data_IF_387076245970
#
_entry.id   IF_387076245970
#
_cell.length_a   1.000
_cell.length_b   1.000
_cell.length_c   1.000
_cell.angle_alpha   90.00
_cell.angle_beta   90.00
_cell.angle_gamma   90.00
#
_symmetry.space_group_name_H-M   'P 1'
#
loop_
_entity.id
_entity.type
_entity.pdbx_description
1 polymer ?
#
# COMPACT_ATOMS: atom_id res chain seq x y z
N UNK A 1 -17.84 -7.32 -20.00
CA UNK A 1 -17.04 -8.67 -20.33
C UNK A 1 -17.65 -9.94 -20.26
N UNK A 2 -18.18 -11.20 -21.11
CA UNK A 2 -18.47 -12.36 -20.87
C UNK A 2 -18.00 -12.86 -19.34
N UNK A 3 -19.18 -13.31 -18.48
CA UNK A 3 -18.52 -14.32 -17.22
C UNK A 3 -17.76 -15.41 -17.20
N UNK A 4 -17.29 -15.66 -18.31
CA UNK A 4 -16.41 -17.36 -18.65
C UNK A 4 -15.38 -17.07 -18.57
N UNK A 5 -14.59 -15.65 -18.45
CA UNK A 5 -13.22 -15.99 -17.95
C UNK A 5 -12.69 -15.74 -16.95
N UNK A 6 -13.61 -15.58 -16.12
CA UNK A 6 -13.12 -15.89 -14.56
C UNK A 6 -13.09 -17.16 -14.03
N UNK A 7 -12.68 -17.55 -13.17
CA UNK A 7 -12.19 -19.25 -12.51
C UNK A 7 -13.76 -19.50 -11.84
N UNK A 8 -13.96 -20.53 -11.97
CA UNK A 8 -15.66 -20.96 -12.00
C UNK A 8 -15.94 -20.52 -10.07
N UNK A 9 -14.91 -20.65 -8.85
CA UNK A 9 -15.29 -19.95 -7.85
C UNK A 9 -15.50 -18.64 -7.56
N UNK A 10 -15.04 -17.56 -8.98
CA UNK A 10 -15.08 -15.82 -8.55
C UNK A 10 -16.43 -15.65 -9.72
N UNK A 11 -16.65 -16.67 -9.94
CA UNK A 11 -18.23 -15.73 -10.90
C UNK A 11 -19.21 -15.69 -10.12
N UNK A 12 -19.63 -15.85 -9.10
CA UNK A 12 -20.76 -15.35 -7.82
C UNK A 12 -20.32 -13.88 -7.78
N UNK A 13 -18.72 -13.90 -7.34
CA UNK A 13 -18.06 -12.72 -6.53
C UNK A 13 -18.08 -11.52 -7.72
N UNK A 14 -17.69 -11.88 -9.04
CA UNK A 14 -17.54 -11.30 -10.20
C UNK A 14 -18.91 -10.83 -10.74
N UNK A 15 -19.91 -11.51 -10.79
CA UNK A 15 -20.93 -10.69 -11.15
C UNK A 15 -21.78 -9.80 -10.29
N UNK A 16 -21.56 -9.94 -8.64
CA UNK A 16 -21.57 -8.90 -7.98
C UNK A 16 -20.82 -7.57 -7.68
N UNK A 17 -19.31 -7.96 -8.46
CA UNK A 17 -18.68 -6.62 -8.44
C UNK A 17 -18.91 -5.42 -8.91
N UNK A 18 -18.90 -4.26 -8.83
CA UNK A 18 -19.36 -3.14 -9.71
C UNK A 18 -18.53 -2.90 -10.70
N UNK A 19 -19.41 -2.68 -11.90
CA UNK A 19 -18.59 -2.67 -13.09
C UNK A 19 -18.67 -1.19 -14.02
N UNK A 20 -18.60 -0.56 -13.07
CA UNK A 20 -18.51 0.88 -13.19
C UNK A 20 -16.91 1.16 -13.70
N UNK A 21 -16.36 1.75 -14.92
CA UNK A 21 -15.00 2.28 -14.94
C UNK A 21 -14.71 2.83 -14.32
N UNK A 22 -13.46 2.95 -13.73
CA UNK A 22 -12.15 3.71 -12.73
C UNK A 22 -11.99 4.72 -14.04
N UNK A 23 -13.34 6.05 -13.74
CA UNK A 23 -12.96 7.16 -14.39
C UNK A 23 -12.47 8.64 -13.33
N UNK A 24 -12.47 9.54 -13.64
CA UNK A 24 -11.21 10.61 -12.91
C UNK A 24 -12.27 10.85 -11.81
N UNK A 25 -13.80 10.63 -11.84
CA UNK A 25 -14.98 11.50 -11.37
C UNK A 25 -14.91 10.38 -10.05
N UNK A 26 -15.07 8.70 -10.42
CA UNK A 26 -15.10 7.90 -9.73
C UNK A 26 -13.98 7.62 -8.82
N UNK A 27 -12.75 7.70 -9.12
CA UNK A 27 -11.79 7.93 -8.32
C UNK A 27 -11.82 8.97 -7.52
N UNK A 28 -11.86 10.37 -7.70
CA UNK A 28 -12.10 10.95 -6.49
C UNK A 28 -12.61 10.88 -5.41
N UNK A 29 -14.16 10.22 -5.83
CA UNK A 29 -15.21 9.72 -4.63
C UNK A 29 -14.50 8.70 -3.99
N UNK A 30 -13.50 7.85 -5.00
CA UNK A 30 -13.54 6.59 -3.85
C UNK A 30 -12.78 6.88 -2.77
N UNK A 31 -11.39 8.04 -3.53
CA UNK A 31 -10.08 8.97 -2.55
C UNK A 31 -11.08 9.41 -1.60
N UNK A 32 -11.86 10.45 -1.38
CA UNK A 32 -12.54 10.94 -0.56
C UNK A 32 -13.13 10.12 0.70
N UNK A 33 -13.93 8.86 0.14
CA UNK A 33 -14.41 8.16 1.09
C UNK A 33 -13.46 7.49 1.96
N UNK A 34 -12.55 6.75 1.07
CA UNK A 34 -10.77 6.08 1.95
C UNK A 34 -10.13 7.01 2.42
N UNK A 35 -10.45 8.30 2.59
CA UNK A 35 -9.48 9.62 3.24
C UNK A 35 -10.32 9.56 4.62
N UNK A 36 -12.00 9.66 4.30
CA UNK A 36 -12.49 9.72 5.60
C UNK A 36 -13.36 8.63 6.19
N UNK A 37 -12.75 7.39 6.11
CA UNK A 37 -12.66 6.63 6.78
C UNK A 37 -11.73 6.52 8.15
N UNK A 38 -12.37 6.05 9.30
CA UNK A 38 -11.41 6.57 10.73
C UNK A 38 -10.61 5.74 10.58
N UNK A 39 -9.21 6.31 10.32
CA UNK A 39 -7.62 6.04 10.23
C UNK A 39 -7.85 5.36 11.52
N UNK A 40 -8.20 4.01 12.18
CA UNK A 40 -8.07 3.93 13.77
C UNK A 40 -6.16 3.45 14.26
N UNK A 41 -6.15 3.98 15.18
CA UNK A 41 -4.99 4.41 15.66
C UNK A 41 -3.50 3.28 14.83
N UNK A 42 -2.60 3.71 14.73
CA UNK A 42 -1.16 2.85 14.33
C UNK A 42 -1.37 1.53 14.74
N UNK A 43 -1.22 0.33 14.45
CA UNK A 43 -1.03 -1.25 15.04
C UNK A 43 0.02 -0.79 16.01
N UNK A 44 0.32 -1.41 17.24
CA UNK A 44 1.76 -1.82 18.43
C UNK A 44 2.67 -2.05 17.76
N UNK A 45 3.82 -1.24 17.00
CA UNK A 45 5.12 -2.06 16.54
C UNK A 45 5.23 -1.49 15.44
N UNK A 46 4.50 -0.33 15.10
CA UNK A 46 4.88 0.25 13.42
C UNK A 46 4.98 1.27 13.72
N UNK A 47 6.57 1.81 13.07
CA UNK A 47 6.54 3.51 13.27
C UNK A 47 6.79 3.86 12.23
N UNK A 48 5.90 5.03 12.17
CA UNK A 48 5.66 5.99 11.09
C UNK A 48 6.78 7.32 10.95
N UNK A 49 7.11 7.21 9.18
CA UNK A 49 8.73 8.19 9.73
C UNK A 49 8.00 8.70 8.16
N UNK A 50 8.83 10.15 7.88
CA UNK A 50 8.75 10.51 6.66
C UNK A 50 10.62 10.93 6.36
N UNK A 51 10.94 10.81 5.14
CA UNK A 51 12.03 10.55 4.57
C UNK A 51 12.53 12.47 4.77
N UNK A 52 13.45 12.40 4.60
CA UNK A 52 14.27 13.81 3.53
C UNK A 52 13.56 13.80 2.70
N UNK A 53 13.37 13.58 1.87
CA UNK A 53 12.71 13.28 0.19
C UNK A 53 11.08 13.80 0.38
N UNK A 54 10.48 13.86 1.92
CA UNK A 54 9.10 14.51 2.28
C UNK A 54 8.04 12.76 1.99
N UNK A 55 8.90 11.98 1.30
CA UNK A 55 8.30 10.23 1.07
C UNK A 55 8.01 9.48 3.14
N UNK A 56 6.47 9.50 2.98
CA UNK A 56 5.83 8.59 4.10
C UNK A 56 6.54 7.00 4.06
N UNK A 57 6.78 6.55 5.22
CA UNK A 57 7.47 5.35 5.00
C UNK A 57 7.17 4.66 6.79
N UNK A 58 6.11 3.42 6.73
CA UNK A 58 5.91 2.66 7.50
C UNK A 58 6.56 1.52 7.71
N UNK A 59 7.44 1.37 9.04
CA UNK A 59 8.68 0.43 9.46
C UNK A 59 7.52 -0.47 9.75
N UNK A 60 7.78 -1.79 9.81
CA UNK A 60 7.60 -3.13 10.57
C UNK A 60 8.78 -3.71 11.03
N UNK A 61 9.20 -3.53 12.38
CA UNK A 61 10.40 -4.06 13.16
C UNK A 61 10.09 -5.93 13.86
N UNK A 62 11.15 -6.55 13.47
CA UNK A 62 11.17 -8.01 14.26
C UNK A 62 10.99 -7.70 15.31
N UNK A 63 10.36 -8.22 16.70
CA UNK A 63 10.87 -8.26 17.82
C UNK A 63 12.31 -8.93 17.94
N UNK A 64 13.21 -8.69 18.80
CA UNK A 64 14.24 -9.27 19.23
C UNK A 64 15.38 -9.78 18.37
N UNK A 65 15.09 -8.95 17.05
CA UNK A 65 16.32 -9.21 15.83
C UNK A 65 17.05 -7.75 16.21
N UNK A 66 18.87 -8.14 15.97
CA UNK A 66 20.10 -6.95 16.11
C UNK A 66 19.77 -6.57 14.79
N UNK A 67 19.91 -4.94 14.31
CA UNK A 67 20.36 -4.35 13.74
C UNK A 67 21.82 -4.08 12.97
N UNK A 68 22.31 -3.81 12.42
CA UNK A 68 21.14 -3.95 10.67
C UNK A 68 21.27 -5.27 10.36
N UNK A 69 20.09 -5.84 9.58
CA UNK A 69 19.36 -6.75 8.80
C UNK A 69 18.92 -6.74 8.34
N UNK A 70 18.37 -7.51 7.04
CA UNK A 70 17.92 -8.15 5.95
C UNK A 70 16.59 -6.80 5.99
N UNK A 71 16.54 -6.75 4.73
CA UNK A 71 14.91 -5.60 4.53
C UNK A 71 14.26 -5.79 3.56
N UNK A 72 13.04 -5.21 3.86
CA UNK A 72 12.10 -5.87 2.92
C UNK A 72 11.37 -4.19 2.42
N UNK A 73 11.30 -3.44 1.11
CA UNK A 73 10.81 -2.43 0.68
C UNK A 73 9.16 -3.52 0.03
N UNK A 74 8.12 -2.24 0.44
CA UNK A 74 6.65 -3.15 -0.25
C UNK A 74 6.01 -1.65 -0.17
N UNK A 75 5.46 -2.45 -1.68
CA UNK A 75 4.86 -1.18 -2.61
C UNK A 75 3.61 -1.54 -2.64
N UNK A 76 2.79 -1.11 -2.07
CA UNK A 76 1.29 -0.77 -2.22
C UNK A 76 0.84 -1.34 -3.00
N UNK A 77 -0.33 -2.03 -3.62
CA UNK A 77 -1.21 -2.07 -4.59
C UNK A 77 -1.84 -0.66 -4.75
N UNK A 78 -2.38 -0.87 -6.09
CA UNK A 78 -3.78 0.40 -6.20
C UNK A 78 -3.21 1.21 -7.69
N UNK A 79 -2.63 0.66 -8.34
CA UNK A 79 -2.50 1.03 -9.96
C UNK A 79 -1.80 2.42 -9.94
N UNK A 80 -0.94 2.73 -8.97
CA UNK A 80 -0.60 4.16 -8.75
C UNK A 80 -1.57 5.07 -8.82
N UNK A 81 -2.98 5.40 -8.72
CA UNK A 81 -4.12 5.90 -8.78
C UNK A 81 -4.42 6.14 -6.62
N UNK A 82 -4.65 5.03 -6.27
CA UNK A 82 -5.28 4.84 -4.89
C UNK A 82 -4.38 3.70 -3.98
N UNK A 83 -5.11 4.07 -3.20
CA UNK A 83 -4.12 3.35 -1.41
C UNK A 83 -3.33 4.00 -0.93
N UNK A 84 -2.61 3.24 0.15
CA UNK A 84 -1.74 3.69 0.97
C UNK A 84 -1.11 2.73 2.02
N UNK A 85 0.01 2.64 2.29
CA UNK A 85 0.98 1.96 2.58
C UNK A 85 0.25 0.92 4.16
N UNK A 86 -0.65 1.78 5.08
CA UNK A 86 -1.67 1.16 5.85
C UNK A 86 -2.12 -0.05 5.30
N UNK A 87 -2.94 -0.02 4.46
CA UNK A 87 -3.99 -0.72 3.75
C UNK A 87 -3.36 -2.16 4.45
N UNK A 88 -1.88 -2.37 4.23
CA UNK A 88 -0.94 -3.87 4.52
C UNK A 88 -0.33 -3.67 5.57
N UNK A 89 -0.46 -2.74 6.52
CA UNK A 89 -0.01 -3.02 8.07
C UNK A 89 -0.09 -4.56 8.58
N UNK A 90 -0.85 -5.37 8.28
CA UNK A 90 -1.50 -6.65 8.85
C UNK A 90 -0.56 -7.09 7.99
N UNK A 91 0.12 -7.18 7.07
CA UNK A 91 0.58 -8.21 5.98
C UNK A 91 2.00 -8.09 6.05
N UNK A 92 2.47 -6.97 5.94
CA UNK A 92 4.12 -6.22 6.74
C UNK A 92 4.10 -6.33 7.79
N UNK A 93 3.48 -6.42 8.97
CA UNK A 93 4.03 -7.15 10.18
C UNK A 93 4.13 -8.54 9.95
N UNK A 94 3.22 -9.16 9.64
CA UNK A 94 3.35 -10.81 9.32
C UNK A 94 4.54 -11.36 8.67
N UNK A 95 4.96 -10.59 7.97
CA UNK A 95 6.06 -10.88 7.53
C UNK A 95 7.60 -10.61 8.23
N UNK A 96 7.41 -9.41 8.71
CA UNK A 96 8.55 -8.72 9.85
C UNK A 96 8.71 -9.93 10.72
N UNK A 97 7.73 -9.83 11.31
CA UNK A 97 7.19 -11.38 12.73
C UNK A 97 8.07 -12.70 12.19
N UNK A 98 7.33 -13.50 10.85
CA UNK A 98 7.70 -14.97 10.36
C UNK A 98 9.04 -15.00 9.56
N UNK A 99 9.22 -13.99 8.92
CA UNK A 99 10.84 -13.87 8.29
C UNK A 99 11.82 -13.71 9.04
N UNK A 100 11.86 -12.68 10.22
CA UNK A 100 12.64 -11.90 10.81
C UNK A 100 13.48 -11.01 10.46
N UNK A 101 12.54 -9.85 9.60
CA UNK A 101 13.10 -8.53 8.60
C UNK A 101 12.31 -7.79 9.00
N UNK A 102 13.40 -6.53 8.35
CA UNK A 102 12.60 -4.99 8.68
C UNK A 102 11.76 -5.42 7.37
N UNK A 103 10.00 -4.58 7.68
CA UNK A 103 9.60 -4.47 6.57
C UNK A 103 9.22 -2.95 6.16
N UNK A 104 9.56 -2.04 5.43
CA UNK A 104 9.69 -1.11 4.87
C UNK A 104 8.86 -0.87 4.27
N UNK A 105 7.04 -0.12 4.26
CA UNK A 105 6.25 0.09 3.17
C UNK A 105 6.04 1.11 3.41
N UNK A 106 6.08 1.59 1.90
CA UNK A 106 6.45 2.88 1.17
C UNK A 106 5.08 3.89 0.90
N UNK A 107 4.64 4.80 1.18
CA UNK A 107 3.56 5.24 1.32
C UNK A 107 3.59 7.28 0.25
N UNK A 108 3.98 6.12 -1.14
CA UNK A 108 4.25 6.95 -2.59
C UNK A 108 3.24 7.53 -2.60
N UNK A 109 3.49 8.96 -3.47
CA UNK A 109 2.33 10.18 -4.19
C UNK A 109 1.63 9.34 -5.12
N UNK A 110 0.57 9.65 -5.45
CA UNK A 110 -0.64 9.25 -6.60
C UNK A 110 -0.77 10.11 -7.73
N UNK A 111 -0.80 9.51 -8.86
CA UNK A 111 -1.54 10.06 -9.62
C UNK A 111 -3.16 10.23 -9.13
N UNK A 112 -3.77 11.17 -10.30
CA UNK A 112 -3.33 11.97 -11.11
C UNK A 112 -2.30 13.46 -10.70
N UNK A 113 -2.85 13.46 -9.46
CA UNK A 113 -1.98 14.64 -8.34
C UNK A 113 -0.09 14.78 -8.97
N UNK A 114 0.45 13.21 -8.96
CA UNK A 114 1.64 13.00 -9.35
C UNK A 114 2.06 11.93 -9.77
N UNK A 115 1.55 12.39 -11.30
CA UNK A 115 1.68 11.24 -12.39
C UNK A 115 3.22 10.72 -12.34
N UNK A 116 3.53 9.42 -12.77
CA UNK A 116 5.05 8.91 -13.07
C UNK A 116 5.77 10.57 -13.73
N UNK A 117 6.92 10.42 -13.62
CA UNK A 117 7.63 9.10 -12.39
C UNK A 117 7.98 9.52 -11.13
N UNK A 118 7.00 10.44 -10.64
CA UNK A 118 7.07 10.73 -8.91
C UNK A 118 6.46 9.15 -7.95
N UNK A 119 5.71 8.52 -8.44
CA UNK A 119 5.75 7.28 -7.43
C UNK A 119 6.84 6.14 -7.91
N UNK A 120 7.31 6.21 -8.68
CA UNK A 120 8.86 5.37 -9.39
C UNK A 120 9.67 6.10 -8.15
N UNK A 121 10.28 7.26 -7.73
CA UNK A 121 11.03 8.40 -7.52
C UNK A 121 11.19 8.13 -6.18
N UNK A 122 9.73 8.47 -5.37
CA UNK A 122 9.33 8.34 -3.67
C UNK A 122 10.12 6.75 -3.28
N UNK A 123 9.28 5.52 -4.24
CA UNK A 123 10.07 4.56 -3.93
C UNK A 123 11.24 4.13 -3.79
N UNK A 124 12.23 4.67 -5.05
CA UNK A 124 13.60 4.59 -4.73
C UNK A 124 14.19 5.52 -3.49
N UNK A 125 13.71 6.89 -3.42
CA UNK A 125 13.77 7.26 -2.33
C UNK A 125 14.00 6.50 -1.16
N UNK A 126 13.17 5.36 -1.06
CA UNK A 126 12.87 4.97 0.03
C UNK A 126 13.82 3.51 0.09
N UNK A 127 14.32 3.04 -1.37
CA UNK A 127 14.49 2.03 -1.31
C UNK A 127 16.50 2.37 -0.78
N UNK A 128 16.78 3.51 -1.09
CA UNK A 128 18.30 4.00 -1.05
C UNK A 128 18.45 4.97 0.54
N UNK A 129 17.19 4.64 1.25
CA UNK A 129 17.61 5.81 2.70
C UNK A 129 17.96 4.03 3.31
#
# INVERSE_FOLDING_TARGET
MPSTNFHPDLRRVARLAPKAPLGPRTLRVIRRLSSVMPRGKNPDGVEVLVLRSGVGVRLHRPAGVSQPGPALLWIHGGGYVMGTAKQDDRLCRRFARELGVTVAAVDYRLAPEHPYPAPLEDCYAALTW
#
